data_IF_474297220164
#
_entry.id   IF_474297220164
#
_cell.length_a   1.000
_cell.length_b   1.000
_cell.length_c   1.000
_cell.angle_alpha   90.00
_cell.angle_beta   90.00
_cell.angle_gamma   90.00
#
_symmetry.space_group_name_H-M   'P 1'
#
loop_
_entity.id
_entity.type
_entity.pdbx_description
1 polymer ?
#
# COMPACT_ATOMS: atom_id res chain seq x y z
N UNK A 1 20.51 6.56 -9.66
CA UNK A 1 19.93 6.26 -8.44
C UNK A 1 20.63 5.29 -7.51
N UNK A 2 20.78 5.27 -6.46
CA UNK A 2 21.07 3.81 -5.50
C UNK A 2 19.94 3.54 -5.00
N UNK A 3 19.91 2.16 -4.01
CA UNK A 3 18.89 2.00 -3.05
C UNK A 3 19.28 2.75 -1.56
N UNK A 4 20.50 3.11 -1.41
CA UNK A 4 20.77 4.36 -0.68
C UNK A 4 20.10 5.27 -1.00
N UNK A 5 20.22 6.08 -2.15
CA UNK A 5 19.43 7.00 -1.69
C UNK A 5 17.98 7.07 -1.85
N UNK A 6 17.43 6.16 -2.16
CA UNK A 6 15.81 5.89 -2.10
C UNK A 6 15.70 5.81 -0.78
N UNK A 7 16.73 4.88 0.41
CA UNK A 7 16.12 4.36 1.56
C UNK A 7 16.52 6.09 2.53
N UNK A 8 17.61 6.91 1.98
CA UNK A 8 17.92 7.90 2.58
C UNK A 8 16.95 8.83 2.52
N UNK A 9 16.16 9.01 0.90
CA UNK A 9 14.82 9.66 1.08
C UNK A 9 13.20 9.44 2.14
N UNK A 10 13.73 8.19 1.99
CA UNK A 10 12.60 7.96 2.65
C UNK A 10 12.49 8.17 4.37
N UNK A 11 13.81 8.05 4.85
CA UNK A 11 14.32 8.22 6.08
C UNK A 11 13.80 9.65 6.69
N UNK A 12 14.47 10.58 5.45
CA UNK A 12 14.51 12.04 5.33
C UNK A 12 13.24 12.58 5.80
N UNK A 13 12.33 11.76 5.28
CA UNK A 13 10.56 12.22 5.33
C UNK A 13 10.28 11.61 6.68
N UNK A 14 10.74 10.45 7.12
CA UNK A 14 10.06 9.63 8.16
C UNK A 14 8.95 9.38 7.17
N UNK A 15 9.30 8.45 5.95
CA UNK A 15 8.19 7.92 4.88
C UNK A 15 7.89 6.58 4.99
N UNK A 16 6.48 5.89 5.05
CA UNK A 16 6.10 4.94 4.34
C UNK A 16 5.88 4.43 3.29
N UNK A 17 5.91 3.26 2.81
CA UNK A 17 5.20 2.63 1.29
C UNK A 17 4.27 1.95 1.95
N UNK A 18 3.03 1.89 1.22
CA UNK A 18 2.22 1.38 2.01
C UNK A 18 0.87 1.07 1.27
N UNK A 19 0.84 -0.70 0.57
CA UNK A 19 0.02 -0.97 0.18
C UNK A 19 -1.14 -1.51 1.02
N UNK A 20 -2.61 -1.09 0.49
CA UNK A 20 -3.68 -0.89 1.35
C UNK A 20 -4.82 -1.82 0.83
N UNK A 21 -5.38 -2.47 1.99
CA UNK A 21 -6.54 -3.33 1.51
C UNK A 21 -7.91 -1.79 1.51
N UNK A 22 -8.61 -1.89 0.56
CA UNK A 22 -9.55 -0.51 -0.01
C UNK A 22 -10.94 -0.95 0.43
N UNK A 23 -11.86 -0.25 0.54
CA UNK A 23 -13.17 -0.84 1.29
C UNK A 23 -14.12 -0.88 0.27
N UNK A 24 -13.86 -0.07 -0.99
CA UNK A 24 -14.24 -0.37 -2.40
C UNK A 24 -13.92 -1.73 -3.13
N UNK A 25 -13.41 -2.62 -2.41
CA UNK A 25 -13.14 -4.04 -3.34
C UNK A 25 -14.05 -5.13 -3.41
N UNK A 26 -14.03 -5.77 -3.38
CA UNK A 26 -14.61 -7.20 -3.39
C UNK A 26 -15.39 -7.74 -4.21
N UNK A 27 -16.07 -6.51 -4.90
CA UNK A 27 -17.73 -7.06 -6.02
C UNK A 27 -17.14 -8.05 -7.44
N UNK A 28 -15.88 -7.79 -7.64
CA UNK A 28 -15.34 -8.91 -8.89
C UNK A 28 -14.92 -10.13 -8.23
N UNK A 29 -15.25 -11.08 -8.94
CA UNK A 29 -14.97 -12.59 -8.05
C UNK A 29 -13.27 -12.64 -7.89
N UNK A 30 -12.33 -12.23 -8.97
CA UNK A 30 -10.81 -12.05 -9.03
C UNK A 30 -10.24 -11.67 -7.87
N UNK A 31 -11.43 -10.60 -6.95
CA UNK A 31 -10.89 -9.42 -6.06
C UNK A 31 -10.92 -10.33 -4.38
N UNK A 32 -9.43 -10.28 -4.11
CA UNK A 32 -9.83 -10.69 -2.67
C UNK A 32 -10.11 -9.56 -1.67
N UNK A 33 -10.58 -9.97 -0.05
CA UNK A 33 -10.97 -9.02 0.60
C UNK A 33 -10.12 -8.82 1.63
N UNK A 34 -10.06 -8.21 2.83
CA UNK A 34 -9.03 -8.05 3.74
C UNK A 34 -9.80 -9.57 4.78
N UNK A 35 -8.77 -10.22 5.17
CA UNK A 35 -7.64 -10.21 4.95
C UNK A 35 -6.38 -11.03 3.80
N UNK A 36 -6.99 -11.94 3.38
CA UNK A 36 -6.79 -12.49 2.23
C UNK A 36 -5.89 -11.92 0.86
N UNK A 37 -6.46 -10.16 0.89
CA UNK A 37 -6.06 -9.80 -0.07
C UNK A 37 -4.64 -9.02 0.09
N UNK A 38 -4.59 -8.90 1.45
CA UNK A 38 -3.04 -8.48 1.92
C UNK A 38 -1.89 -8.90 1.89
N UNK A 39 -2.57 -10.55 2.39
CA UNK A 39 -1.26 -11.61 2.47
C UNK A 39 -1.20 -12.43 1.46
N UNK A 40 -2.06 -12.20 0.18
CA UNK A 40 -1.21 -12.32 -0.98
C UNK A 40 -1.14 -11.13 -1.71
N UNK A 41 -1.03 -10.37 -1.26
CA UNK A 41 -0.18 -8.32 -1.78
C UNK A 41 1.38 -9.07 -1.30
N UNK A 42 1.67 -9.79 -0.44
CA UNK A 42 2.73 -9.78 0.44
C UNK A 42 3.73 -10.90 -0.27
N UNK A 43 2.76 -12.03 -0.58
CA UNK A 43 3.16 -12.87 -1.53
C UNK A 43 3.81 -12.79 -2.79
N UNK A 44 2.72 -11.55 -3.39
CA UNK A 44 3.34 -11.44 -4.85
C UNK A 44 4.38 -10.12 -4.41
N UNK A 45 4.80 -9.90 -3.69
CA UNK A 45 6.07 -8.77 -3.38
C UNK A 45 7.24 -10.00 -3.14
N UNK A 46 7.49 -10.92 -2.49
CA UNK A 46 8.10 -11.49 -2.03
C UNK A 46 8.38 -12.42 -3.09
N UNK A 47 7.81 -12.47 -3.95
CA UNK A 47 8.33 -14.02 -5.19
C UNK A 47 8.59 -12.66 -6.09
N UNK A 48 8.53 -11.57 -6.30
CA UNK A 48 8.98 -10.47 -7.13
C UNK A 48 7.91 -10.89 -8.39
N UNK A 49 6.90 -11.50 -8.38
CA UNK A 49 6.28 -11.88 -9.34
C UNK A 49 5.01 -11.21 -9.98
N UNK A 50 4.96 -9.57 -9.59
CA UNK A 50 3.81 -8.91 -10.20
C UNK A 50 4.12 -7.05 -9.16
N UNK A 51 3.43 -6.53 -9.76
CA UNK A 51 3.40 -4.64 -9.18
C UNK A 51 2.26 -4.35 -8.61
N UNK A 52 2.70 -3.88 -7.38
CA UNK A 52 1.74 -3.14 -6.74
C UNK A 52 1.40 -1.76 -6.69
N UNK A 53 0.34 -1.04 -6.18
CA UNK A 53 0.08 0.09 -6.17
C UNK A 53 0.29 0.30 -5.20
N UNK A 54 0.96 1.63 -4.43
CA UNK A 54 1.03 1.89 -3.01
C UNK A 54 1.26 2.96 -2.70
N UNK A 55 0.49 3.76 -1.88
CA UNK A 55 0.28 5.15 -1.48
C UNK A 55 2.02 5.52 -0.66
N UNK A 56 2.65 6.30 -1.18
CA UNK A 56 3.57 6.89 0.27
C UNK A 56 3.34 7.75 0.80
N UNK A 57 3.52 7.55 2.46
CA UNK A 57 3.15 9.18 3.01
C UNK A 57 3.96 9.07 4.24
N UNK A 58 3.83 10.08 5.17
CA UNK A 58 4.55 10.60 5.61
C UNK A 58 4.04 11.74 6.61
N UNK A 59 5.14 12.48 7.51
CA UNK A 59 3.95 13.31 8.71
C UNK A 59 3.11 14.30 7.97
N UNK A 60 4.03 15.11 6.54
CA UNK A 60 3.39 15.94 5.89
C UNK A 60 2.00 15.45 5.00
N UNK A 61 2.15 14.45 5.05
CA UNK A 61 1.15 14.04 3.65
C UNK A 61 1.01 12.41 4.09
N UNK A 62 -0.71 12.20 4.60
CA UNK A 62 -1.22 10.72 5.12
C UNK A 62 -2.42 10.55 4.04
N UNK A 63 -2.57 11.10 2.72
CA UNK A 63 -3.57 10.66 1.95
C UNK A 63 -2.69 9.21 0.93
N UNK A 64 -3.75 7.91 1.61
CA UNK A 64 -3.98 6.79 1.07
C UNK A 64 -5.23 6.13 0.37
N UNK A 65 -4.72 5.11 0.05
CA UNK A 65 -6.12 4.64 -1.01
C UNK A 65 -6.81 3.50 0.47
N UNK A 66 -6.36 3.49 1.76
CA UNK A 66 -7.37 3.11 2.57
C UNK A 66 -6.70 2.94 3.70
N UNK A 67 -7.54 2.41 5.16
CA UNK A 67 -6.86 2.76 6.05
C UNK A 67 -6.33 1.66 7.08
N UNK A 68 -6.06 0.55 6.10
CA UNK A 68 -5.06 -0.76 6.57
C UNK A 68 -4.88 -1.23 5.59
N UNK A 69 -3.42 -1.44 5.50
CA UNK A 69 -2.30 -2.17 4.65
C UNK A 69 -1.07 -2.39 4.96
N UNK A 70 -0.14 -3.26 4.12
CA UNK A 70 1.12 -3.63 4.42
C UNK A 70 2.37 -2.59 4.22
N UNK A 71 2.68 -2.39 5.51
CA UNK A 71 4.30 -1.27 5.08
C UNK A 71 5.32 -2.14 4.24
N UNK A 72 5.74 -1.74 3.23
CA UNK A 72 6.61 -2.61 2.18
C UNK A 72 7.93 -1.64 2.16
N UNK A 73 8.92 -2.76 2.08
CA UNK A 73 10.39 -1.81 1.91
C UNK A 73 11.05 -2.74 0.44
N UNK A 74 11.24 -1.91 -0.13
CA UNK A 74 12.24 -2.53 -1.62
C UNK A 74 13.12 -3.06 -1.39
N UNK A 75 13.27 -4.18 -1.69
CA UNK A 75 14.65 -4.76 -1.78
C UNK A 75 15.94 -3.67 -2.26
N UNK A 76 15.43 -3.40 -3.68
CA UNK A 76 16.48 -2.54 -4.86
C UNK A 76 15.78 -1.83 -4.95
N UNK A 77 16.56 -0.52 -5.44
CA UNK A 77 16.20 0.60 -6.27
C UNK A 77 14.95 0.20 -7.50
N UNK A 78 15.58 -0.51 -8.30
CA UNK A 78 14.79 -1.00 -9.77
C UNK A 78 13.57 -1.75 -9.01
N UNK A 79 13.35 -2.09 -7.85
CA UNK A 79 11.88 -2.46 -7.58
C UNK A 79 10.66 -1.48 -7.14
N UNK A 80 11.16 -0.21 -7.34
CA UNK A 80 10.21 0.69 -7.52
C UNK A 80 10.61 1.26 -8.89
N UNK A 81 8.86 0.65 -9.67
CA UNK A 81 8.57 0.86 -11.11
C UNK A 81 8.56 1.97 -11.33
N UNK A 82 7.43 2.93 -10.77
CA UNK A 82 7.04 4.48 -11.27
C UNK A 82 6.63 4.84 -10.27
N UNK A 83 6.41 6.62 -10.24
CA UNK A 83 5.81 6.84 -8.83
C UNK A 83 5.13 8.55 -9.60
N UNK A 84 3.67 8.79 -9.13
CA UNK A 84 3.53 10.14 -9.66
C UNK A 84 2.86 10.27 -8.34
N UNK A 85 2.87 11.96 -8.23
CA UNK A 85 2.11 12.62 -6.95
C UNK A 85 0.54 12.60 -7.39
N UNK A 86 -0.59 11.68 -6.71
CA UNK A 86 -1.14 11.69 -7.34
C UNK A 86 -1.60 10.46 -7.26
N UNK A 87 -3.38 10.14 -8.02
CA UNK A 87 -3.47 8.82 -8.53
C UNK A 87 -3.02 8.62 -10.05
N UNK A 88 -1.99 7.17 -10.28
CA UNK A 88 -1.31 6.66 -11.37
C UNK A 88 -2.37 6.03 -11.80
N UNK A 89 -3.74 5.28 -11.52
CA UNK A 89 -4.37 4.94 -12.16
C UNK A 89 -3.86 3.39 -13.29
N UNK A 90 -3.01 2.82 -12.49
CA UNK A 90 -2.64 1.74 -12.83
C UNK A 90 -3.68 0.18 -12.65
N UNK A 91 -3.44 -0.06 -13.71
CA UNK A 91 -4.08 -1.67 -13.84
C UNK A 91 -3.52 -3.00 -14.02
N UNK A 92 -3.94 -4.05 -13.52
CA UNK A 92 -3.33 -4.64 -13.82
C UNK A 92 -4.07 -5.87 -15.14
N UNK A 93 -3.03 -6.02 -16.04
CA UNK A 93 -3.51 -6.79 -17.42
C UNK A 93 -3.34 -8.58 -16.96
N UNK A 94 -4.61 -9.13 -17.03
CA UNK A 94 -3.94 -10.78 -16.33
C UNK A 94 -3.60 -11.68 -17.84
N UNK A 95 -3.62 -11.07 -19.12
CA UNK A 95 -2.96 -11.26 -19.82
C UNK A 95 -1.35 -11.61 -20.21
N UNK A 96 -1.12 -10.55 -19.84
CA UNK A 96 0.45 -10.15 -19.78
C UNK A 96 1.12 -10.05 -18.18
N UNK A 97 0.60 -10.62 -17.21
CA UNK A 97 0.65 -10.60 -15.86
C UNK A 97 0.95 -9.17 -15.29
N UNK A 98 1.33 -8.15 -16.18
CA UNK A 98 1.54 -6.50 -16.29
C UNK A 98 1.14 -6.04 -15.85
N UNK A 99 1.56 -5.03 -14.74
CA UNK A 99 0.81 -3.34 -14.36
C UNK A 99 1.23 -2.18 -15.27
N UNK A 100 0.00 -1.43 -15.98
CA UNK A 100 0.16 -1.12 -16.77
C UNK A 100 0.92 0.35 -16.00
N UNK A 101 1.49 0.68 -16.56
CA UNK A 101 2.05 2.51 -15.93
C UNK A 101 1.47 3.67 -15.34
N UNK A 102 0.45 3.59 -16.12
CA UNK A 102 -0.93 4.49 -16.18
C UNK A 102 0.22 6.17 -16.48
N UNK A 103 -0.05 7.05 -14.95
CA UNK A 103 0.33 8.41 -15.33
C UNK A 103 2.08 8.40 -14.69
N UNK A 104 2.19 7.01 -14.04
CA UNK A 104 3.53 6.91 -13.54
C UNK A 104 4.66 7.20 -14.28
N UNK A 105 6.06 7.71 -13.58
CA UNK A 105 7.17 7.99 -14.59
C UNK A 105 8.14 7.21 -13.77
N UNK A 106 9.33 6.90 -14.54
CA UNK A 106 10.39 6.41 -13.59
C UNK A 106 11.19 7.38 -12.63
N UNK A 107 10.90 6.41 -11.29
CA UNK A 107 11.88 7.55 -10.38
C UNK A 107 13.40 7.77 -10.66
N UNK A 108 14.11 9.18 -10.50
CA UNK A 108 15.27 9.50 -10.80
C UNK A 108 15.66 10.42 -9.94
N UNK A 109 17.08 10.39 -9.77
CA UNK A 109 17.35 11.65 -9.05
C UNK A 109 17.09 13.16 -9.37
N UNK A 110 16.71 13.38 -10.24
CA UNK A 110 15.94 15.01 -10.38
C UNK A 110 14.46 14.85 -10.07
N UNK A 111 13.73 13.43 -10.34
CA UNK A 111 11.97 13.78 -9.70
C UNK A 111 12.46 12.94 -8.24
N UNK A 112 12.85 12.67 -7.49
CA UNK A 112 12.85 12.17 -6.15
C UNK A 112 12.17 13.25 -5.41
N UNK A 113 12.90 14.43 -5.25
CA UNK A 113 12.36 15.27 -4.23
C UNK A 113 10.88 16.32 -4.23
N UNK A 114 9.99 16.43 -5.85
CA UNK A 114 8.70 16.34 -6.70
C UNK A 114 8.17 14.88 -6.07
N UNK A 115 8.75 13.48 -5.63
CA UNK A 115 8.14 12.51 -5.06
C UNK A 115 7.57 12.96 -3.75
N UNK A 116 7.81 13.56 -2.84
CA UNK A 116 7.46 14.11 -1.32
C UNK A 116 6.88 15.16 -1.41
N UNK A 117 6.50 16.05 -2.75
CA UNK A 117 5.69 17.32 -2.85
C UNK A 117 4.01 16.83 -2.11
N UNK A 118 3.76 17.43 -0.85
CA UNK A 118 2.58 16.94 -0.50
C UNK A 118 0.93 17.11 -1.16
N UNK A 119 0.32 16.58 -1.78
CA UNK A 119 -0.76 16.62 -2.23
C UNK A 119 -2.01 16.42 -1.57
N UNK A 120 -3.51 16.60 -2.01
CA UNK A 120 -4.60 16.36 -1.86
C UNK A 120 -5.49 15.06 -1.95
N UNK A 121 -4.32 14.02 -2.75
CA UNK A 121 -4.73 12.98 -3.44
C UNK A 121 -3.64 11.78 -2.73
N UNK A 122 -3.82 10.83 -2.83
CA UNK A 122 -2.78 9.50 -2.69
C UNK A 122 -1.54 9.72 -3.43
N UNK A 123 0.14 9.21 -3.04
CA UNK A 123 0.72 9.86 -3.85
C UNK A 123 1.22 7.95 -4.49
N UNK A 124 1.01 7.90 -5.74
CA UNK A 124 0.86 6.43 -6.11
C UNK A 124 2.26 5.92 -6.21
N UNK A 125 2.69 4.67 -6.10
CA UNK A 125 4.10 4.30 -5.81
C UNK A 125 3.92 3.22 -6.44
N UNK A 126 4.15 2.39 -7.75
CA UNK A 126 4.12 1.53 -7.98
C UNK A 126 5.37 0.44 -7.63
N UNK A 127 5.21 -0.76 -7.22
CA UNK A 127 6.74 -1.32 -6.37
C UNK A 127 6.19 -3.05 -6.64
N UNK A 128 7.13 -3.18 -6.87
CA UNK A 128 8.07 -5.05 -7.34
C UNK A 128 9.19 -5.36 -6.10
N UNK A 129 8.87 -6.97 -5.84
CA UNK A 129 10.55 -7.21 -5.07
C UNK A 129 10.43 -6.56 -3.98
N UNK A 130 9.75 -6.87 -2.82
CA UNK A 130 9.93 -5.66 -1.47
C UNK A 130 9.25 -6.92 -0.57
N UNK A 131 9.97 -6.32 0.79
CA UNK A 131 9.78 -7.44 2.07
C UNK A 131 8.83 -5.88 2.64
N UNK A 132 7.71 -7.34 3.27
CA UNK A 132 6.62 -6.71 4.24
C UNK A 132 7.17 -6.82 5.39
N UNK A 133 7.27 -5.41 5.87
CA UNK A 133 8.17 -5.05 7.02
C UNK A 133 6.85 -4.36 8.46
N UNK A 134 5.83 -4.60 8.45
CA UNK A 134 4.74 -4.28 8.92
C UNK A 134 3.38 -4.26 8.13
N UNK A 135 2.61 -3.53 9.63
CA UNK A 135 1.17 -3.33 8.74
C UNK A 135 0.44 -1.30 8.94
N UNK A 136 0.32 -1.25 8.26
CA UNK A 136 -0.01 0.83 8.60
C UNK A 136 -1.51 0.24 9.32
N UNK A 137 -1.75 1.18 10.15
CA UNK A 137 -3.33 1.15 10.76
C UNK A 137 -3.21 2.61 10.59
N UNK A 138 -4.18 3.63 9.92
CA UNK A 138 -4.64 4.70 9.53
C UNK A 138 -4.92 5.32 11.39
N UNK A 139 -4.45 6.39 11.71
CA UNK A 139 -4.67 7.04 12.97
C UNK A 139 -6.78 7.07 13.19
N UNK A 140 -6.98 6.27 14.29
CA UNK A 140 -8.62 6.35 14.90
C UNK A 140 -9.31 5.20 15.28
N UNK A 141 -10.45 4.88 15.91
CA UNK A 141 -10.84 3.79 16.46
C UNK A 141 -11.08 2.61 15.58
N UNK A 142 -11.04 2.86 14.16
CA UNK A 142 -11.30 1.51 13.45
C UNK A 142 -10.61 1.78 12.22
N UNK A 143 -10.00 0.95 11.71
CA UNK A 143 -9.90 0.86 9.93
C UNK A 143 -10.99 0.37 9.27
N UNK A 144 -11.89 0.46 8.10
CA UNK A 144 -12.65 0.51 7.44
C UNK A 144 -11.87 -0.42 6.29
N UNK A 145 -12.84 -1.77 5.65
CA UNK A 145 -12.41 -2.57 4.87
C UNK A 145 -13.34 -2.97 4.32
N UNK A 146 -13.34 -3.68 2.74
CA UNK A 146 -14.69 -4.40 2.30
C UNK A 146 -14.66 -6.11 2.60
N UNK A 147 -15.81 -5.97 3.05
CA UNK A 147 -16.23 -7.58 3.14
C UNK A 147 -17.79 -7.97 2.32
N UNK A 148 -17.51 -9.22 1.76
CA UNK A 148 -18.30 -9.39 0.81
C UNK A 148 -19.99 -9.95 1.74
N UNK A 149 -20.82 -9.86 2.01
CA UNK A 149 -22.47 -9.90 2.58
C UNK A 149 -23.11 -11.17 2.08
N UNK A 150 -23.04 -11.54 0.96
CA UNK A 150 -24.13 -12.78 0.08
C UNK A 150 -23.06 -13.71 -0.87
N UNK A 151 -23.92 -14.14 -1.67
CA UNK A 151 -23.31 -14.97 -2.38
C UNK A 151 -23.55 -14.33 -3.74
N UNK A 152 -23.06 -14.82 -4.71
CA UNK A 152 -22.83 -13.90 -6.56
C UNK A 152 -24.15 -13.33 -6.44
N UNK A 153 -23.94 -12.16 -7.17
CA UNK A 153 -24.91 -11.63 -7.71
C UNK A 153 -25.12 -11.80 -9.41
N UNK A 154 -26.46 -11.76 -10.21
CA UNK A 154 -26.92 -11.95 -11.27
C UNK A 154 -26.01 -11.27 -12.24
N UNK A 155 -25.43 -10.11 -11.90
CA UNK A 155 -24.60 -9.51 -12.49
C UNK A 155 -23.49 -9.66 -12.51
N UNK A 156 -22.76 -10.94 -11.72
CA UNK A 156 -21.64 -11.33 -11.60
C UNK A 156 -20.76 -11.04 -10.55
N UNK A 157 -21.13 -10.19 -9.76
CA UNK A 157 -20.73 -9.15 -8.51
C UNK A 157 -21.33 -9.46 -7.44
N UNK A 158 -20.38 -9.55 -6.05
CA UNK A 158 -20.77 -9.88 -4.91
C UNK A 158 -21.16 -9.05 -4.72
N UNK A 159 -22.26 -8.70 -3.69
CA UNK A 159 -22.61 -7.30 -2.66
C UNK A 159 -21.42 -7.41 -1.47
N UNK A 160 -21.10 -5.65 -1.49
CA UNK A 160 -20.59 -5.61 -0.18
C UNK A 160 -20.18 -4.40 0.67
N UNK A 161 -19.83 -4.78 1.66
CA UNK A 161 -20.59 -3.79 2.46
C UNK A 161 -18.73 -3.36 3.44
N UNK A 162 -19.12 -2.53 4.29
CA UNK A 162 -17.66 -1.67 5.08
C UNK A 162 -17.65 -2.85 6.27
N UNK A 163 -16.78 -3.64 6.75
CA UNK A 163 -16.45 -4.12 7.99
C UNK A 163 -15.00 -2.94 8.46
N UNK A 164 -15.62 -2.42 9.60
CA UNK A 164 -14.75 -1.63 11.15
C UNK A 164 -13.72 -3.02 11.62
N UNK A 165 -12.29 -2.48 11.69
CA UNK A 165 -11.81 -3.30 11.82
C UNK A 165 -10.71 -2.58 13.46
N UNK A 166 -11.01 -3.72 14.39
CA UNK A 166 -9.36 -2.94 15.57
C UNK A 166 -8.32 -3.27 15.10
N UNK A 167 -7.32 -2.77 16.04
CA UNK A 167 -5.70 -3.16 15.71
C UNK A 167 -5.74 -4.94 16.79
N UNK A 168 -6.41 -5.18 17.48
CA UNK A 168 -6.45 -6.46 17.76
C UNK A 168 -6.72 -7.45 16.78
N UNK A 169 -8.22 -6.96 16.06
CA UNK A 169 -8.79 -7.69 14.39
C UNK A 169 -7.03 -8.09 13.78
N UNK A 170 -6.46 -6.90 13.38
CA UNK A 170 -4.98 -6.98 12.48
C UNK A 170 -3.83 -7.91 13.55
N UNK A 171 -3.90 -7.20 14.47
CA UNK A 171 -3.39 -8.47 15.29
C UNK A 171 -3.29 -9.96 15.27
N UNK A 172 -4.34 -9.76 15.11
CA UNK A 172 -4.86 -11.97 15.43
C UNK A 172 -4.57 -12.18 13.45
N UNK A 173 -4.82 -11.19 12.32
CA UNK A 173 -4.61 -11.72 11.38
C UNK A 173 -3.19 -11.52 10.49
N UNK A 174 -2.30 -10.78 11.24
CA UNK A 174 -0.78 -10.38 10.94
C UNK A 174 0.30 -10.89 12.09
N UNK A 175 -0.42 -11.84 12.64
CA UNK A 175 0.90 -12.07 14.07
C UNK A 175 1.68 -11.77 13.94
N UNK A 176 2.74 -11.32 14.55
CA UNK A 176 4.25 -10.77 14.73
C UNK A 176 4.96 -9.66 13.62
N UNK A 177 4.17 -9.19 12.97
CA UNK A 177 4.12 -7.84 12.38
C UNK A 177 4.32 -6.46 12.92
N UNK A 178 4.63 -5.79 13.26
CA UNK A 178 4.64 -4.62 14.14
C UNK A 178 3.92 -3.71 13.07
N UNK A 179 2.74 -2.67 14.03
CA UNK A 179 2.17 -1.91 13.80
C UNK A 179 2.42 -0.53 13.56
N UNK A 180 1.82 -0.01 12.39
CA UNK A 180 2.91 1.39 12.23
C UNK A 180 1.73 2.16 12.14
N UNK A 181 1.22 3.30 12.46
CA UNK A 181 0.92 5.01 12.26
C UNK A 181 1.31 6.28 12.40
N UNK A 182 0.80 7.04 11.73
CA UNK A 182 1.27 8.71 11.59
C UNK A 182 0.10 9.38 12.25
N UNK A 183 0.89 9.48 13.84
CA UNK A 183 0.28 10.09 14.86
C UNK A 183 0.85 11.32 15.39
N UNK A 184 0.38 12.50 15.63
CA UNK A 184 1.25 13.69 15.88
C UNK A 184 2.43 14.51 14.87
N UNK A 185 2.24 14.21 13.47
CA UNK A 185 3.13 14.25 12.90
C UNK A 185 4.61 13.27 13.02
N UNK A 186 4.56 12.22 13.40
CA UNK A 186 5.37 10.98 13.40
C UNK A 186 5.09 9.78 13.20
N UNK A 187 6.33 8.46 12.45
CA UNK A 187 5.97 7.53 12.30
C UNK A 187 5.58 7.04 13.82
N UNK A 188 4.90 6.95 14.18
CA UNK A 188 4.83 5.72 15.41
C UNK A 188 4.66 4.01 14.90
N UNK A 189 6.23 3.34 15.30
CA UNK A 189 5.72 1.99 15.39
C UNK A 189 6.05 1.61 16.69
N UNK A 190 6.24 0.59 16.77
CA UNK A 190 6.78 -0.16 17.92
C UNK A 190 7.91 -0.68 17.99
N UNK A 191 8.46 -0.28 16.97
CA UNK A 191 9.82 -0.25 16.02
C UNK A 191 10.20 0.89 15.83
N UNK A 192 11.30 1.40 15.59
CA UNK A 192 11.05 2.85 15.21
C UNK A 192 11.11 2.47 13.40
N UNK A 193 11.10 3.82 12.62
CA UNK A 193 11.32 3.88 11.33
C UNK A 193 11.84 2.65 10.50
N UNK A 194 11.22 1.39 9.87
CA UNK A 194 11.50 0.39 9.51
C UNK A 194 12.74 0.52 7.91
N UNK A 195 13.01 1.34 7.46
CA UNK A 195 13.94 1.76 6.00
C UNK A 195 15.37 2.09 6.82
#
# INVERSE_FOLDING_TARGET
MTHANLLAALRSHDALLVHCSRPGKGQDPKERVYPDDLQNAIQVLDRGIGTLPCSLIWPAHQATYGSVGIVIKPRTFASVKGVVTGDGGTTYDDATGERSKGRTVPLTMQNLPSAFTPTGEHNEWTVADADCVGIYFAPGRYAQVAERTGPLGPDAKYPTNFRNLTMDDVRKDFPGLPIFSIVEGRVLGFVHNPY
#
